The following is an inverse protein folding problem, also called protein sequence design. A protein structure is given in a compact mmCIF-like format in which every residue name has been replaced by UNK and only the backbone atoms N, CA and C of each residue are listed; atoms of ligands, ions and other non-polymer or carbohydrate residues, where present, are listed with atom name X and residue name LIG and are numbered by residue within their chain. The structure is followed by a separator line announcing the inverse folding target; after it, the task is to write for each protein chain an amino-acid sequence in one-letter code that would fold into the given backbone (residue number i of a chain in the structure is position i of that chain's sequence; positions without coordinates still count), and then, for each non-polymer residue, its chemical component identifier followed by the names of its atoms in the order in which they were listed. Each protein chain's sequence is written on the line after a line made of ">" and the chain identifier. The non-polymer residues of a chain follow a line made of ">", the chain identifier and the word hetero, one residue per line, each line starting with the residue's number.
data_IF_587852208737
#
_entry.id   IF_587852208737
#
_cell.length_a   1.000
_cell.length_b   1.000
_cell.length_c   1.000
_cell.angle_alpha   90.00
_cell.angle_beta   90.00
_cell.angle_gamma   90.00
#
_symmetry.space_group_name_H-M   'P 1'
#
loop_
_entity.id
_entity.type
_entity.pdbx_description
1 polymer ?
#
# COMPACT_ATOMS: atom_id res chain seq x y z
N UNK A 1 -20.18 7.87 -7.50
CA UNK A 1 -18.89 8.95 -7.72
C UNK A 1 -18.20 8.33 -8.87
N UNK A 2 -17.88 9.07 -9.76
CA UNK A 2 -16.45 8.04 -10.13
C UNK A 2 -15.30 9.25 -9.99
N UNK A 3 -13.96 8.78 -9.68
CA UNK A 3 -13.20 9.75 -10.28
C UNK A 3 -12.12 8.74 -11.04
N UNK A 4 -11.03 8.98 -11.49
CA UNK A 4 -9.77 8.70 -12.03
C UNK A 4 -8.65 8.38 -11.19
N UNK A 5 -7.77 7.63 -11.58
CA UNK A 5 -6.80 6.95 -10.51
C UNK A 5 -5.51 7.98 -11.52
N UNK A 6 -4.10 8.70 -10.51
CA UNK A 6 -3.02 8.62 -11.45
C UNK A 6 -2.54 8.18 -12.51
N UNK A 7 -2.18 8.46 -13.94
CA UNK A 7 -1.88 7.19 -14.55
C UNK A 7 -0.37 7.36 -14.85
N UNK A 8 0.06 6.45 -15.42
CA UNK A 8 1.35 5.87 -15.65
C UNK A 8 2.21 4.71 -14.08
N UNK A 9 1.29 4.34 -14.03
CA UNK A 9 1.26 4.03 -12.43
C UNK A 9 0.87 1.94 -13.08
N UNK A 10 1.83 1.36 -12.22
CA UNK A 10 1.16 -0.11 -12.17
C UNK A 10 1.31 -1.32 -10.91
N UNK A 11 0.40 -2.06 -11.06
CA UNK A 11 0.07 -2.58 -9.67
C UNK A 11 -0.49 -1.70 -8.79
N UNK A 12 -1.79 -1.06 -8.63
CA UNK A 12 -2.69 -0.37 -8.11
C UNK A 12 -3.53 -0.86 -6.91
N UNK A 13 -3.49 -0.48 -5.87
CA UNK A 13 -4.19 -0.81 -5.03
C UNK A 13 -4.84 0.83 -3.96
N UNK A 14 -5.85 0.55 -3.76
CA UNK A 14 -6.77 1.75 -3.22
C UNK A 14 -7.59 1.32 -2.13
N UNK A 15 -7.57 1.86 -1.16
CA UNK A 15 -7.82 1.62 0.36
C UNK A 15 -8.39 3.41 1.32
N UNK A 16 -9.19 3.24 1.82
CA UNK A 16 -9.48 4.12 3.15
C UNK A 16 -8.19 4.12 4.02
N UNK A 17 -7.63 5.58 4.10
CA UNK A 17 -6.97 5.39 5.50
C UNK A 17 -6.88 7.17 6.05
N UNK A 18 -7.24 7.19 7.12
CA UNK A 18 -6.97 8.42 7.81
C UNK A 18 -7.93 9.32 7.14
N UNK A 19 -9.59 9.41 7.16
CA UNK A 19 -10.45 9.79 6.60
C UNK A 19 -10.34 9.86 5.09
N UNK A 20 -9.61 9.76 4.27
CA UNK A 20 -9.11 9.84 2.99
C UNK A 20 -8.81 8.72 1.71
N UNK A 21 -9.44 8.38 0.87
CA UNK A 21 -8.62 7.65 0.04
C UNK A 21 -7.40 7.41 -0.32
N UNK A 22 -6.86 6.22 -0.21
CA UNK A 22 -5.42 6.54 -0.67
C UNK A 22 -5.17 5.61 -1.51
N UNK A 23 -4.41 5.48 -2.62
CA UNK A 23 -3.98 4.81 -3.71
C UNK A 23 -2.38 4.76 -3.43
N UNK A 24 -1.96 3.65 -3.64
CA UNK A 24 -0.74 3.12 -3.71
C UNK A 24 -0.52 2.27 -4.88
N UNK A 25 1.04 2.85 -5.37
CA UNK A 25 1.06 2.11 -6.87
C UNK A 25 2.87 2.41 -6.74
N UNK A 26 3.13 1.70 -8.13
CA UNK A 26 4.34 1.88 -7.90
C UNK A 26 4.42 2.68 -9.42
N UNK A 27 5.34 3.57 -9.90
CA UNK A 27 5.93 4.48 -11.17
C UNK A 27 6.77 3.70 -11.64
N UNK A 28 6.41 3.72 -12.88
CA UNK A 28 7.47 3.39 -13.88
C UNK A 28 8.56 4.37 -14.23
N UNK A 29 10.12 4.24 -14.63
CA UNK A 29 10.84 5.24 -15.02
C UNK A 29 10.29 5.54 -16.67
N UNK A 30 11.60 6.37 -17.34
CA UNK A 30 11.16 6.20 -18.77
C UNK A 30 12.01 5.30 -19.67
N UNK A 31 12.40 4.35 -18.92
CA UNK A 31 13.14 2.92 -19.03
C UNK A 31 12.03 1.56 -19.16
N UNK A 32 10.78 2.17 -18.57
CA UNK A 32 9.83 1.23 -18.21
C UNK A 32 10.17 0.01 -17.35
N UNK A 33 11.49 0.28 -16.25
CA UNK A 33 11.58 0.08 -15.61
C UNK A 33 10.75 0.59 -14.07
N UNK A 34 10.85 -0.13 -12.99
CA UNK A 34 9.99 0.41 -11.87
C UNK A 34 10.48 0.80 -10.52
N UNK A 35 10.93 2.63 -10.51
CA UNK A 35 11.62 2.63 -10.13
C UNK A 35 10.77 3.53 -9.01
N UNK A 36 9.92 3.72 -8.50
CA UNK A 36 9.26 4.26 -7.03
C UNK A 36 8.03 3.54 -6.92
N UNK A 37 7.60 3.47 -5.38
CA UNK A 37 6.57 3.26 -4.90
C UNK A 37 6.32 4.82 -4.51
N UNK A 38 4.84 4.81 -5.04
CA UNK A 38 3.90 6.25 -4.62
C UNK A 38 2.54 6.27 -4.05
N UNK A 39 2.67 6.91 -3.19
CA UNK A 39 1.11 7.14 -2.61
C UNK A 39 0.53 8.72 -3.28
N UNK A 40 -0.57 8.43 -3.39
CA UNK A 40 -1.47 9.48 -3.38
C UNK A 40 -2.63 8.91 -2.57
N UNK A 41 -3.15 10.16 -2.37
CA UNK A 41 -4.00 10.87 -1.46
C UNK A 41 -5.44 11.58 -2.18
N UNK A 42 -6.72 11.45 -2.33
CA UNK A 42 -7.88 12.07 -2.50
C UNK A 42 -8.22 12.50 -1.83
N UNK A 43 -7.95 14.01 -1.66
CA UNK A 43 -8.25 14.88 -0.49
C UNK A 43 -9.50 15.41 -0.56
N UNK A 44 -9.83 16.12 -1.91
CA UNK A 44 -11.24 16.45 -2.11
C UNK A 44 -11.64 15.39 -3.04
N UNK A 45 -13.25 14.60 -2.43
CA UNK A 45 -13.76 13.74 -2.90
C UNK A 45 -14.67 15.04 -4.50
N UNK A 46 -14.77 15.66 -4.28
CA UNK A 46 -15.43 17.28 -5.22
C UNK A 46 -14.39 17.53 -6.55
N UNK A 47 -13.36 17.84 -5.79
CA UNK A 47 -12.66 18.04 -6.97
C UNK A 47 -12.38 17.30 -7.62
N UNK A 48 -12.44 15.67 -7.22
CA UNK A 48 -11.62 14.62 -7.56
C UNK A 48 -10.02 14.96 -7.49
N UNK A 49 -9.40 15.58 -7.32
CA UNK A 49 -7.54 15.70 -7.33
C UNK A 49 -6.75 14.52 -6.40
N UNK A 50 -5.79 14.22 -6.77
CA UNK A 50 -5.30 13.07 -6.12
C UNK A 50 -3.80 14.39 -5.89
N UNK A 51 -3.25 14.18 -4.60
CA UNK A 51 -2.14 14.64 -4.20
C UNK A 51 -1.05 14.11 -3.92
N UNK A 52 0.26 13.51 -4.75
CA UNK A 52 1.37 12.93 -3.64
C UNK A 52 1.52 13.07 -2.28
N UNK A 53 1.14 12.25 -1.68
CA UNK A 53 1.52 12.16 -0.47
C UNK A 53 3.09 11.27 0.21
N UNK A 54 3.40 10.23 -0.71
CA UNK A 54 4.65 9.58 -0.55
C UNK A 54 5.00 9.15 -1.57
N UNK A 55 6.71 9.47 -2.05
CA UNK A 55 6.86 8.66 -2.59
C UNK A 55 8.30 7.72 -1.76
N UNK A 56 9.32 6.62 -2.65
CA UNK A 56 10.21 6.03 -2.00
C UNK A 56 10.62 5.44 -3.44
N UNK A 57 11.96 4.87 -3.52
CA UNK A 57 12.29 4.17 -4.61
C UNK A 57 11.92 2.49 -3.97
N UNK A 58 11.65 1.88 -5.13
CA UNK A 58 11.63 0.30 -4.75
C UNK A 58 12.79 -0.01 -4.33
N UNK A 59 13.90 -0.05 -4.84
CA UNK A 59 15.24 -0.57 -4.52
C UNK A 59 15.50 -0.25 -2.55
N UNK A 60 14.78 0.34 -2.33
CA UNK A 60 15.02 0.73 -0.63
C UNK A 60 13.76 -0.29 -0.25
N UNK A 61 12.94 -0.77 -0.85
CA UNK A 61 12.03 -1.79 -0.03
C UNK A 61 11.99 -2.85 -0.80
N UNK A 62 12.46 -3.23 -1.85
CA UNK A 62 12.76 -4.13 -2.42
C UNK A 62 14.09 -4.99 -2.30
N UNK A 63 15.09 -4.48 -2.15
CA UNK A 63 16.44 -4.73 -2.11
C UNK A 63 17.27 -4.78 -2.75
N UNK A 64 16.39 -5.01 -4.26
CA UNK A 64 17.19 -4.70 -5.72
C UNK A 64 16.06 -5.71 -6.50
N UNK A 65 15.23 -5.73 -7.52
CA UNK A 65 14.91 -5.75 -8.60
C UNK A 65 13.49 -5.35 -9.34
N UNK A 66 13.49 -4.82 -10.29
CA UNK A 66 12.20 -4.52 -11.06
C UNK A 66 11.47 -6.07 -11.28
N UNK A 67 12.01 -7.19 -11.27
CA UNK A 67 10.92 -8.17 -11.42
C UNK A 67 10.67 -9.00 -10.36
N UNK A 68 11.23 -8.12 -9.11
CA UNK A 68 10.21 -8.49 -7.43
C UNK A 68 8.76 -7.95 -7.40
N UNK A 69 7.85 -7.05 -8.26
CA UNK A 69 6.84 -6.76 -8.53
C UNK A 69 5.78 -7.70 -8.93
N UNK A 70 6.38 -8.71 -9.34
CA UNK A 70 5.71 -9.98 -10.11
C UNK A 70 5.34 -10.85 -8.96
N UNK A 71 6.15 -10.76 -7.87
CA UNK A 71 6.04 -11.38 -6.93
C UNK A 71 5.25 -10.78 -5.63
N UNK A 72 4.93 -9.23 -5.86
CA UNK A 72 4.45 -8.50 -4.84
C UNK A 72 2.96 -8.47 -4.90
N UNK A 73 2.46 -8.50 -3.87
CA UNK A 73 0.83 -8.04 -3.14
C UNK A 73 0.96 -7.11 -1.83
N UNK A 74 -0.34 -6.35 -2.77
CA UNK A 74 -0.75 -5.92 -1.68
C UNK A 74 -1.67 -6.24 -0.63
N UNK A 75 -1.47 -6.08 0.57
CA UNK A 75 -2.37 -6.22 2.02
C UNK A 75 -3.78 -5.42 2.55
N UNK A 76 -2.66 -4.40 2.79
CA UNK A 76 -3.50 -2.97 3.29
C UNK A 76 -3.00 -2.11 3.43
N UNK A 77 -3.36 -0.78 3.81
CA UNK A 77 -3.10 0.14 4.07
C UNK A 77 -3.66 1.00 5.40
N UNK A 78 -2.92 0.93 6.60
CA UNK A 78 -3.33 1.09 7.84
C UNK A 78 -4.32 2.14 8.02
N UNK A 79 -5.54 2.01 8.31
CA UNK A 79 -6.80 2.84 8.61
C UNK A 79 -6.21 4.31 9.35
N UNK A 80 -5.29 4.03 10.21
CA UNK A 80 -4.99 5.14 11.33
C UNK A 80 -3.37 5.76 10.78
N UNK A 81 -2.95 4.81 10.25
CA UNK A 81 -1.13 5.17 10.55
C UNK A 81 -0.54 5.52 9.41
N UNK A 82 0.20 5.73 9.12
CA UNK A 82 1.06 5.72 7.43
C UNK A 82 1.99 4.57 7.74
N UNK A 83 1.31 3.45 7.58
CA UNK A 83 1.98 1.75 7.08
C UNK A 83 1.38 1.02 6.43
N UNK A 84 1.83 0.54 5.58
CA UNK A 84 1.79 -0.11 4.39
C UNK A 84 2.37 -1.59 4.63
N UNK A 85 0.84 -2.54 4.12
CA UNK A 85 1.16 -3.94 4.44
C UNK A 85 0.99 -4.75 3.18
N UNK A 86 1.99 -5.49 2.70
CA UNK A 86 2.13 -6.40 1.59
C UNK A 86 3.08 -7.92 1.66
N UNK A 87 2.85 -8.53 0.98
CA UNK A 87 3.66 -9.69 1.12
C UNK A 87 4.45 -9.64 -0.19
N UNK A 88 6.03 -10.61 0.11
CA UNK A 88 6.38 -11.07 -1.40
C UNK A 88 6.79 -12.79 -1.62
N UNK A 89 5.98 -12.65 -2.19
CA UNK A 89 5.06 -14.50 -2.69
C UNK A 89 6.51 -15.14 -2.77
N UNK A 90 7.40 -14.69 -3.27
CA UNK A 90 8.97 -15.52 -3.52
C UNK A 90 9.27 -15.87 -2.58
N UNK A 91 9.53 -14.73 -1.10
CA UNK A 91 10.30 -14.94 -0.11
C UNK A 91 8.95 -15.67 1.05
N UNK A 92 8.04 -15.76 0.38
CA UNK A 92 6.90 -16.17 1.85
C UNK A 92 7.12 -15.00 3.00
N UNK A 93 7.47 -13.72 2.81
CA UNK A 93 7.22 -12.94 3.48
C UNK A 93 6.30 -12.14 3.59
N UNK A 94 5.80 -11.69 4.98
CA UNK A 94 4.82 -10.23 5.08
C UNK A 94 5.64 -9.32 5.56
N UNK A 95 5.41 -7.84 4.92
CA UNK A 95 6.62 -7.11 5.96
C UNK A 95 5.56 -5.64 5.74
N UNK A 96 6.20 -5.06 6.33
CA UNK A 96 5.19 -3.67 6.68
C UNK A 96 6.32 -2.44 6.06
N UNK A 97 5.89 -1.39 5.46
CA UNK A 97 6.73 -0.34 5.40
C UNK A 97 5.94 0.89 6.30
N UNK A 98 6.65 1.88 6.98
CA UNK A 98 6.63 2.93 7.50
C UNK A 98 6.96 4.39 7.03
N UNK A 99 6.10 4.65 6.64
CA UNK A 99 6.23 6.14 5.56
C UNK A 99 6.76 7.15 6.56
N UNK A 100 6.74 7.34 7.67
CA UNK A 100 6.94 7.91 8.69
C UNK A 100 8.75 8.05 8.50
N UNK A 101 9.21 7.00 9.20
CA UNK A 101 10.62 6.62 9.22
C UNK A 101 11.04 6.01 7.99
N UNK A 102 10.26 5.48 6.68
CA UNK A 102 10.81 5.28 5.99
C UNK A 102 11.81 3.75 5.88
N UNK A 103 11.23 2.98 7.05
CA UNK A 103 11.79 1.49 6.88
C UNK A 103 11.13 0.54 6.70
N UNK A 104 11.01 -0.33 6.35
CA UNK A 104 10.67 -2.01 6.02
C UNK A 104 11.20 -2.57 7.50
N UNK A 105 9.69 -3.40 7.80
CA UNK A 105 10.47 -4.42 8.96
C UNK A 105 9.34 -5.50 8.15
N UNK A 106 9.97 -6.84 8.57
CA UNK A 106 9.30 -7.76 8.00
C UNK A 106 8.48 -8.45 9.62
N UNK A 107 7.69 -8.88 9.27
CA UNK A 107 6.58 -9.29 10.41
C UNK A 107 6.51 -10.63 10.81
N UNK A 108 6.87 -11.46 9.43
CA UNK A 108 6.71 -12.91 9.56
C UNK A 108 6.77 -13.48 8.51
N UNK A 109 7.51 -14.81 8.28
CA UNK A 109 7.34 -15.72 7.23
C UNK A 109 6.23 -16.65 7.32
N UNK A 110 5.32 -16.45 6.01
CA UNK A 110 4.67 -17.31 5.52
C UNK A 110 4.74 -18.71 5.57
N UNK A 111 3.95 -19.85 6.09
CA UNK A 111 4.02 -20.98 5.42
C UNK A 111 2.71 -21.56 4.30
N UNK A 112 3.12 -21.85 3.37
CA UNK A 112 2.20 -22.70 2.26
C UNK A 112 1.26 -21.92 1.97
N UNK A 113 0.63 -21.18 1.78
CA UNK A 113 0.20 -20.31 1.45
C UNK A 113 0.28 -19.32 0.61
N UNK A 114 -0.59 -19.71 -0.70
CA UNK A 114 -0.88 -18.28 -1.75
C UNK A 114 -1.63 -17.69 -1.74
N UNK A 115 -1.44 -15.82 -1.85
CA UNK A 115 -2.54 -15.03 -1.97
C UNK A 115 -3.98 -15.40 -2.82
N UNK A 116 -5.01 -14.74 -2.26
CA UNK A 116 -4.83 -13.43 -2.01
C UNK A 116 -5.41 -13.74 0.12
N UNK A 117 -4.27 -12.75 0.47
CA UNK A 117 -4.68 -12.46 1.81
C UNK A 117 -5.69 -11.58 2.10
N UNK A 118 -6.67 -11.71 2.47
CA UNK A 118 -7.71 -10.79 3.19
C UNK A 118 -7.28 -9.77 4.46
N UNK A 119 -7.38 -8.46 4.61
CA UNK A 119 -7.25 -8.26 5.57
C UNK A 119 -8.47 -8.57 6.32
N UNK A 120 -7.68 -8.75 7.93
CA UNK A 120 -9.18 -9.19 9.00
C UNK A 120 -9.61 -7.40 9.19
N UNK A 121 -10.91 -7.52 8.58
CA UNK A 121 -11.59 -6.08 9.02
C UNK A 121 -12.30 -6.31 9.96
N UNK A 122 -11.99 -5.54 11.44
CA UNK A 122 -12.83 -5.62 12.35
C UNK A 122 -13.43 -5.27 11.77
N UNK A 123 -14.97 -5.77 12.32
CA UNK A 123 -16.43 -5.68 12.54
C UNK A 123 -16.54 -4.78 13.28
N UNK A 124 -16.96 -3.16 13.53
CA UNK A 124 -17.21 -2.61 14.45
C UNK A 124 -18.74 -2.31 13.74
N UNK A 125 -19.11 -3.70 14.39
CA UNK A 125 -20.48 -3.34 14.70
C UNK A 125 -20.34 -2.42 16.22
N UNK A 126 -21.48 -1.14 15.75
CA UNK A 126 -21.27 -0.09 16.60
C UNK A 126 -20.91 -0.70 18.48
N UNK A 127 -20.01 -0.71 19.34
CA UNK A 127 -19.56 -0.78 20.80
C UNK A 127 -20.38 0.55 20.92
N UNK A 128 -21.12 0.57 21.65
CA UNK A 128 -21.71 1.77 22.08
C UNK A 128 -20.70 2.02 23.34
N UNK A 129 -20.10 3.62 23.38
CA UNK A 129 -19.09 3.88 24.15
C UNK A 129 -19.30 3.48 25.52
N UNK A 130 -18.57 2.34 26.35
CA UNK A 130 -18.36 2.38 27.10
C UNK A 130 -17.18 3.03 27.37
N UNK A 131 -17.73 4.10 28.22
CA UNK A 131 -17.30 5.09 28.88
C UNK A 131 -16.28 4.19 29.65
N UNK A 132 -14.69 4.09 30.04
CA UNK A 132 -14.19 4.02 31.56
C UNK A 132 -12.92 4.76 31.46
#
# INVERSE_FOLDING_TARGET
>A
MNFSVPGGLVNGFIQHSQGRLHYVNFQMDEDGGVNQLVVYVLENYQSKEWTLKHSVETSYILGMADYCIYWFDWIAVHPECNLIFFTLVRDLKLMCYNMDCRQVKVICNLEGVEPPYLPYVPLYAELEALCI
#
